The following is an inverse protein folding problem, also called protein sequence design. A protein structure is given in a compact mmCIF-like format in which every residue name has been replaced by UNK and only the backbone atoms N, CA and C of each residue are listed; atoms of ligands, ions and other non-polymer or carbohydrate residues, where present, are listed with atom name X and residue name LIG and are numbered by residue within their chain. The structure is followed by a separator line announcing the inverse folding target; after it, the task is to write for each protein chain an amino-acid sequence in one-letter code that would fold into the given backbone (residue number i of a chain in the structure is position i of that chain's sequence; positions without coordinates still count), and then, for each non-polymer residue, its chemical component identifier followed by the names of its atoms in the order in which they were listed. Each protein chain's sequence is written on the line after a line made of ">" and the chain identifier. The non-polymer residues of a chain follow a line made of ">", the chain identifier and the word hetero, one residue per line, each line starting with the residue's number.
data_IF_983238369021
#
_entry.id   IF_983238369021
#
_cell.length_a   1.000
_cell.length_b   1.000
_cell.length_c   1.000
_cell.angle_alpha   90.00
_cell.angle_beta   90.00
_cell.angle_gamma   90.00
#
_symmetry.space_group_name_H-M   'P 1'
#
loop_
_entity.id
_entity.type
_entity.pdbx_description
1 polymer ?
#
# COMPACT_ATOMS: atom_id res chain seq x y z
N UNK A 1 -27.45 -27.82 -1.70
CA UNK A 1 -26.36 -26.92 -2.33
C UNK A 1 -25.69 -27.63 -4.04
N UNK A 2 -25.83 -27.14 -4.76
CA UNK A 2 -25.34 -26.87 -6.03
C UNK A 2 -24.13 -26.65 -5.73
N UNK A 3 -23.10 -26.96 -6.33
CA UNK A 3 -21.50 -26.72 -6.49
C UNK A 3 -21.90 -25.52 -7.29
N UNK A 4 -22.37 -24.65 -8.04
CA UNK A 4 -22.68 -23.39 -8.31
C UNK A 4 -22.86 -22.21 -6.88
N UNK A 5 -23.56 -22.77 -6.24
CA UNK A 5 -24.23 -22.27 -5.01
C UNK A 5 -23.01 -21.90 -3.66
N UNK A 6 -21.99 -23.30 -3.62
CA UNK A 6 -20.72 -22.82 -3.01
C UNK A 6 -19.94 -21.80 -3.17
N UNK A 7 -19.53 -21.76 -4.90
CA UNK A 7 -18.60 -21.22 -5.47
C UNK A 7 -19.20 -19.70 -5.23
N UNK A 8 -20.64 -19.38 -5.42
CA UNK A 8 -21.01 -17.99 -4.75
C UNK A 8 -20.73 -17.65 -3.93
N UNK A 9 -21.04 -18.66 -2.77
CA UNK A 9 -20.53 -18.17 -1.03
C UNK A 9 -19.66 -18.12 -0.71
N UNK A 10 -18.56 -18.55 -1.41
CA UNK A 10 -16.89 -18.65 -1.38
C UNK A 10 -16.36 -17.14 -1.45
N UNK A 11 -17.18 -17.06 -3.10
CA UNK A 11 -16.57 -15.54 -3.59
C UNK A 11 -17.34 -14.65 -2.80
N UNK A 12 -18.26 -14.25 -2.41
CA UNK A 12 -19.18 -13.48 -1.58
C UNK A 12 -18.10 -13.31 0.13
N UNK A 13 -17.96 -14.63 0.47
CA UNK A 13 -17.03 -14.34 1.75
C UNK A 13 -15.53 -13.70 1.15
N UNK A 14 -15.05 -13.91 0.42
CA UNK A 14 -13.85 -13.05 0.01
C UNK A 14 -13.67 -11.71 -0.12
N UNK A 15 -15.07 -11.24 -1.13
CA UNK A 15 -15.19 -10.35 -1.35
C UNK A 15 -15.40 -9.52 0.75
N UNK A 16 -16.24 -9.99 1.75
CA UNK A 16 -16.43 -9.38 2.23
C UNK A 16 -15.43 -9.31 3.62
N UNK A 17 -14.54 -10.67 3.43
CA UNK A 17 -13.09 -10.44 3.84
C UNK A 17 -12.44 -9.52 3.73
N UNK A 18 -12.36 -9.18 2.04
CA UNK A 18 -11.02 -7.86 2.09
C UNK A 18 -11.92 -6.80 2.31
N UNK A 19 -13.17 -6.20 2.06
CA UNK A 19 -13.54 -5.48 2.54
C UNK A 19 -13.66 -4.95 3.99
N UNK A 20 -13.73 -5.91 5.08
CA UNK A 20 -13.16 -6.18 6.33
C UNK A 20 -11.82 -5.95 6.58
N UNK A 21 -11.23 -6.42 6.48
CA UNK A 21 -9.71 -6.21 6.33
C UNK A 21 -9.30 -4.79 5.69
N UNK A 22 -9.57 -4.32 4.67
CA UNK A 22 -9.54 -2.68 4.16
C UNK A 22 -10.39 -1.66 5.09
N UNK A 23 -11.69 -2.02 5.62
CA UNK A 23 -11.64 -1.68 6.87
C UNK A 23 -11.14 -1.19 8.70
N UNK A 24 -10.77 -2.17 8.84
CA UNK A 24 -9.80 -2.75 10.19
C UNK A 24 -8.45 -2.20 9.75
N UNK A 25 -7.75 -2.35 8.46
CA UNK A 25 -6.47 -2.01 8.69
C UNK A 25 -6.37 -0.30 8.05
N UNK A 26 -6.39 0.77 9.22
CA UNK A 26 -6.26 1.86 8.60
C UNK A 26 -5.06 1.81 7.62
N UNK A 27 -4.70 2.55 6.80
CA UNK A 27 -4.13 3.27 5.66
C UNK A 27 -2.12 3.75 6.54
N UNK A 28 -1.30 3.13 6.39
CA UNK A 28 0.12 3.10 7.37
C UNK A 28 0.42 4.94 7.22
N UNK A 29 0.36 5.32 8.61
CA UNK A 29 1.14 6.76 8.65
C UNK A 29 2.06 6.88 8.01
N UNK A 30 2.61 6.12 8.45
CA UNK A 30 4.09 6.03 7.55
C UNK A 30 4.84 4.41 6.97
N UNK A 31 5.64 4.19 6.05
CA UNK A 31 5.84 3.21 5.43
C UNK A 31 7.69 3.08 5.26
N UNK A 32 8.48 2.04 5.06
CA UNK A 32 9.16 2.08 4.61
C UNK A 32 9.99 2.35 3.38
N UNK A 33 11.16 2.36 2.78
CA UNK A 33 11.58 2.53 1.08
C UNK A 33 10.70 1.47 0.70
N UNK A 34 10.94 0.05 1.12
CA UNK A 34 10.64 -0.95 0.34
C UNK A 34 8.95 -0.82 0.28
N UNK A 35 8.30 -0.53 1.44
CA UNK A 35 6.82 -0.43 0.98
C UNK A 35 6.52 0.47 0.32
N UNK A 36 6.98 1.40 0.51
CA UNK A 36 7.13 3.15 -0.77
C UNK A 36 7.17 2.33 -1.93
N UNK A 37 7.71 1.60 -2.26
CA UNK A 37 8.64 1.24 -3.67
C UNK A 37 7.07 0.34 -3.93
N UNK A 38 7.17 -0.64 -3.42
CA UNK A 38 5.64 -1.88 -3.58
C UNK A 38 4.79 -0.99 -4.50
N UNK A 39 4.44 0.12 -3.59
CA UNK A 39 2.99 1.47 -3.46
C UNK A 39 3.45 1.90 -4.89
N UNK A 40 4.50 2.52 -5.16
CA UNK A 40 4.47 2.92 -6.01
C UNK A 40 5.29 2.91 -7.39
N UNK A 41 5.31 1.24 -7.53
CA UNK A 41 5.51 0.52 -8.46
C UNK A 41 6.82 0.49 -8.89
N UNK A 42 8.07 1.12 -8.17
CA UNK A 42 8.50 1.46 -8.62
C UNK A 42 10.05 0.32 -7.71
N UNK A 43 11.45 0.32 -8.17
CA UNK A 43 12.45 -0.27 -7.27
C UNK A 43 13.02 0.48 -5.98
N UNK A 44 13.19 -0.74 -5.39
CA UNK A 44 13.39 0.20 -4.06
C UNK A 44 14.95 0.99 -4.17
N UNK A 45 15.54 0.26 -4.96
CA UNK A 45 16.77 1.19 -5.68
C UNK A 45 16.33 2.87 -6.46
N UNK A 46 15.46 2.96 -6.87
CA UNK A 46 14.93 4.38 -7.33
C UNK A 46 14.25 4.98 -5.98
N UNK A 47 13.62 4.54 -4.99
CA UNK A 47 13.22 4.76 -3.88
C UNK A 47 14.14 5.66 -3.40
N UNK A 48 14.89 4.66 -2.87
CA UNK A 48 16.52 4.53 -2.04
C UNK A 48 16.69 6.15 -2.65
N UNK A 49 17.12 6.11 -3.87
CA UNK A 49 18.15 7.29 -5.08
C UNK A 49 17.07 8.78 -4.33
N UNK A 50 15.56 8.53 -4.79
CA UNK A 50 14.79 10.00 -4.46
C UNK A 50 14.54 10.24 -3.10
N UNK A 51 15.35 9.26 -2.06
CA UNK A 51 15.19 10.02 -0.40
C UNK A 51 16.59 10.55 -0.31
N UNK A 52 17.42 9.63 -1.55
CA UNK A 52 18.76 10.54 -1.21
C UNK A 52 19.43 11.60 -1.80
N UNK A 53 18.48 11.88 -2.60
CA UNK A 53 18.31 13.15 -3.70
C UNK A 53 17.11 14.34 -2.91
N UNK A 54 16.42 14.05 -1.80
CA UNK A 54 15.48 14.82 -1.32
C UNK A 54 14.33 15.04 -1.60
N UNK A 55 14.01 14.25 -2.87
CA UNK A 55 12.94 14.02 -3.56
C UNK A 55 11.67 13.68 -2.23
N UNK A 56 11.76 12.67 -1.52
CA UNK A 56 11.12 12.06 -0.40
C UNK A 56 12.00 12.38 0.84
N UNK A 57 11.32 12.31 2.09
CA UNK A 57 12.46 12.73 3.16
C UNK A 57 11.70 11.98 4.05
N UNK A 58 12.95 11.18 4.65
CA UNK A 58 12.58 10.27 6.02
C UNK A 58 11.54 11.07 7.00
N UNK A 59 11.37 10.50 7.96
CA UNK A 59 11.16 11.19 9.44
C UNK A 59 11.72 10.81 10.18
N UNK A 60 12.16 11.05 11.29
CA UNK A 60 13.21 10.80 12.88
C UNK A 60 12.92 9.36 13.27
N UNK A 61 11.86 8.86 12.81
CA UNK A 61 12.44 7.15 12.84
C UNK A 61 12.84 6.48 11.47
N UNK A 62 13.21 7.27 10.53
CA UNK A 62 13.88 6.90 9.09
C UNK A 62 12.80 6.21 8.22
N UNK A 63 11.44 6.02 8.43
CA UNK A 63 10.19 5.98 8.19
C UNK A 63 9.79 7.23 6.64
N UNK A 64 9.09 6.56 5.37
CA UNK A 64 8.18 7.95 4.76
C UNK A 64 7.33 8.13 5.34
N UNK A 65 6.80 9.05 5.24
CA UNK A 65 5.36 9.62 5.38
C UNK A 65 4.05 9.30 4.58
N UNK A 66 3.51 8.57 4.61
CA UNK A 66 2.37 8.18 3.65
C UNK A 66 2.50 9.24 2.72
N UNK A 67 1.98 10.53 2.95
CA UNK A 67 1.25 11.57 2.51
C UNK A 67 2.36 12.10 1.05
N UNK A 68 3.39 12.05 1.65
CA UNK A 68 4.61 11.99 0.40
C UNK A 68 4.20 10.91 -0.47
N UNK A 69 3.72 10.05 -0.52
CA UNK A 69 3.79 8.72 -1.15
C UNK A 69 2.65 9.12 -1.83
N UNK A 70 1.38 9.53 -1.34
CA UNK A 70 0.25 10.24 -1.78
C UNK A 70 0.48 10.98 -3.12
N UNK A 71 1.19 12.24 -2.77
CA UNK A 71 1.86 12.93 -3.49
C UNK A 71 2.34 12.87 -4.49
N UNK A 72 2.93 11.98 -4.57
CA UNK A 72 3.97 11.13 -5.47
C UNK A 72 2.83 10.52 -6.63
N UNK A 73 2.28 9.66 -5.96
CA UNK A 73 0.86 8.96 -6.72
C UNK A 73 0.26 10.01 -7.46
N UNK A 74 -0.19 11.52 -6.99
CA UNK A 74 -0.91 12.55 -7.59
C UNK A 74 -0.16 13.23 -8.52
N UNK A 75 1.05 13.23 -8.49
CA UNK A 75 2.14 13.63 -9.38
C UNK A 75 2.30 13.06 -10.57
N UNK A 76 2.12 11.78 -11.02
CA UNK A 76 2.50 11.17 -11.68
C UNK A 76 0.80 11.42 -12.99
#
# INVERSE_FOLDING_TARGET
>A
MSDIEQLQLIERTVELALERHAARTPRPSQVTITQAAEMLGLSRHTVSKMVHSNQMKLNRCGLIPIEQVDAMLRAR
#
